data_IF_830462973470
#
_entry.id   IF_830462973470
#
_cell.length_a   1.000
_cell.length_b   1.000
_cell.length_c   1.000
_cell.angle_alpha   90.00
_cell.angle_beta   90.00
_cell.angle_gamma   90.00
#
_symmetry.space_group_name_H-M   'P 1'
#
loop_
_entity.id
_entity.type
_entity.pdbx_description
1 polymer ?
#
# COMPACT_ATOMS: atom_id res chain seq x y z
N UNK A 1 26.38 3.70 42.70
CA UNK A 1 25.62 4.45 42.31
C UNK A 1 25.38 4.28 40.41
N UNK A 2 24.52 3.81 39.93
CA UNK A 2 23.86 4.86 38.90
C UNK A 2 24.95 5.41 37.73
N UNK A 3 24.84 4.53 36.66
CA UNK A 3 23.31 4.67 36.27
C UNK A 3 24.01 4.16 34.74
N UNK A 4 22.43 2.96 34.42
CA UNK A 4 22.26 2.40 33.32
C UNK A 4 21.87 3.33 32.54
N UNK A 5 22.21 3.52 31.80
CA UNK A 5 21.81 3.79 29.77
C UNK A 5 20.90 3.07 29.01
N UNK A 6 19.68 4.18 29.45
CA UNK A 6 18.73 3.71 28.89
C UNK A 6 18.25 3.82 26.94
N UNK A 7 17.64 2.41 26.84
CA UNK A 7 17.47 2.30 25.27
C UNK A 7 17.59 3.11 24.29
N UNK A 8 17.12 2.61 23.09
CA UNK A 8 17.30 2.98 21.66
C UNK A 8 16.73 1.87 21.40
N UNK A 9 15.93 1.31 20.86
CA UNK A 9 15.07 0.70 20.28
C UNK A 9 14.90 0.79 18.33
N UNK A 10 15.91 0.87 17.99
CA UNK A 10 15.52 1.53 16.68
C UNK A 10 14.78 0.57 15.94
N UNK A 11 13.31 1.14 15.49
CA UNK A 11 12.49 0.52 15.13
C UNK A 11 12.92 -0.39 13.76
N UNK A 12 12.63 -1.45 13.28
CA UNK A 12 12.93 -2.22 12.16
C UNK A 12 11.87 -1.21 11.59
N UNK A 13 11.37 -0.33 11.06
CA UNK A 13 11.62 0.01 9.28
C UNK A 13 12.25 -0.42 8.60
N UNK A 14 11.94 -1.59 8.55
CA UNK A 14 12.78 -2.02 7.45
C UNK A 14 12.79 -1.33 5.71
N UNK A 15 13.93 -0.73 5.60
CA UNK A 15 13.88 0.16 4.29
C UNK A 15 13.51 -0.82 3.00
N UNK A 16 12.45 -1.01 3.05
CA UNK A 16 11.97 -1.92 1.95
C UNK A 16 12.16 -1.64 0.65
N UNK A 17 12.91 -2.54 0.04
CA UNK A 17 13.52 -1.90 -1.38
C UNK A 17 12.18 -2.34 -2.32
N UNK A 18 11.93 -1.38 -3.08
CA UNK A 18 10.59 -1.82 -3.80
C UNK A 18 11.39 -1.71 -5.66
N UNK A 19 10.71 -2.40 -6.62
CA UNK A 19 11.57 -2.53 -7.54
C UNK A 19 10.85 -1.61 -8.49
N UNK A 20 11.83 -0.99 -9.06
CA UNK A 20 11.68 0.10 -10.06
C UNK A 20 10.53 0.21 -10.84
N UNK A 21 9.76 -0.67 -11.40
CA UNK A 21 8.63 -0.68 -11.97
C UNK A 21 7.37 -0.76 -11.23
N UNK A 22 7.49 -0.70 -10.01
CA UNK A 22 6.49 -0.29 -8.75
C UNK A 22 5.76 0.94 -9.05
N UNK A 23 4.42 1.41 -9.19
CA UNK A 23 3.58 2.65 -9.48
C UNK A 23 3.10 2.63 -7.79
N UNK A 24 3.37 4.08 -7.70
CA UNK A 24 2.19 4.98 -6.68
C UNK A 24 0.48 4.92 -6.60
N UNK A 25 -0.24 4.60 -6.28
CA UNK A 25 -1.61 4.63 -6.01
C UNK A 25 -1.92 4.61 -4.63
N UNK A 26 -3.66 4.42 -5.16
CA UNK A 26 -4.19 4.82 -3.69
C UNK A 26 -4.89 3.29 -4.02
N UNK A 27 -4.99 2.51 -3.15
CA UNK A 27 -6.04 1.20 -3.03
C UNK A 27 -6.86 1.07 -1.66
N UNK A 28 -8.52 0.64 -2.54
CA UNK A 28 -9.65 0.45 -1.61
C UNK A 28 -9.92 -0.68 -1.92
N UNK A 29 -10.22 -1.81 -0.86
CA UNK A 29 -10.30 -3.43 -1.67
C UNK A 29 -12.09 -3.43 -1.28
N UNK A 30 -12.90 -2.89 -1.92
CA UNK A 30 -14.72 -3.22 -2.15
C UNK A 30 -14.65 -4.96 -1.82
N UNK A 31 -14.77 -5.21 -3.24
CA UNK A 31 -15.38 -6.92 -3.00
C UNK A 31 -14.15 -7.32 -3.68
N UNK A 32 -13.28 -8.86 -3.33
CA UNK A 32 -12.29 -8.82 -3.87
C UNK A 32 -12.54 -9.73 -5.05
N UNK A 33 -12.48 -10.23 -6.30
CA UNK A 33 -10.91 -9.67 -6.77
C UNK A 33 -11.03 -8.47 -6.95
N UNK A 34 -12.01 -7.65 -7.60
CA UNK A 34 -12.11 -6.03 -7.67
C UNK A 34 -12.25 -5.37 -6.45
N UNK A 35 -11.57 -3.93 -6.57
CA UNK A 35 -10.49 -3.41 -6.04
C UNK A 35 -10.86 -2.03 -7.07
N UNK A 36 -11.00 -0.85 -5.97
CA UNK A 36 -10.65 0.49 -6.68
C UNK A 36 -9.31 1.27 -6.69
N UNK A 37 -8.79 1.02 -7.19
CA UNK A 37 -7.11 1.93 -7.64
C UNK A 37 -7.57 3.34 -7.93
N UNK A 38 -7.01 4.22 -7.39
CA UNK A 38 -7.45 5.42 -7.65
C UNK A 38 -8.79 6.05 -7.81
N UNK A 39 -9.25 5.31 -7.35
CA UNK A 39 -10.81 5.41 -7.49
C UNK A 39 -11.66 4.79 -8.70
N UNK A 40 -10.58 4.09 -9.63
CA UNK A 40 -10.97 3.41 -11.09
C UNK A 40 -11.35 2.13 -10.22
N UNK A 41 -12.40 1.35 -10.75
CA UNK A 41 -12.31 -0.06 -10.78
C UNK A 41 -11.04 -0.72 -11.44
N UNK A 42 -10.00 -1.50 -10.55
CA UNK A 42 -9.36 -2.31 -11.19
C UNK A 42 -9.46 -3.61 -10.37
N UNK A 43 -8.45 -4.68 -10.78
CA UNK A 43 -8.84 -6.32 -10.01
C UNK A 43 -7.10 -6.70 -9.66
N UNK A 44 -7.28 -7.35 -8.50
CA UNK A 44 -6.38 -8.26 -8.29
C UNK A 44 -5.96 -9.80 -8.97
N UNK A 45 -4.75 -9.57 -9.42
CA UNK A 45 -4.51 -11.21 -10.10
C UNK A 45 -5.02 -11.89 -9.24
N UNK A 46 -5.08 -13.33 -9.81
CA UNK A 46 -5.54 -14.83 -8.73
C UNK A 46 -4.38 -15.58 -8.04
N UNK A 47 -3.12 -14.25 -8.71
CA UNK A 47 -1.82 -14.55 -7.55
C UNK A 47 -1.47 -13.47 -6.88
N UNK A 48 -2.49 -12.22 -6.71
CA UNK A 48 -1.93 -11.36 -6.06
C UNK A 48 -1.38 -11.11 -4.32
N UNK A 49 -0.42 -10.67 -4.59
CA UNK A 49 0.48 -10.79 -2.96
C UNK A 49 0.28 -9.12 -2.79
N UNK A 50 -0.22 -9.20 -1.43
CA UNK A 50 -0.29 -8.04 -0.39
C UNK A 50 0.27 -8.26 0.73
N UNK A 51 1.32 -6.71 0.79
CA UNK A 51 2.96 -6.61 1.79
C UNK A 51 1.74 -5.66 2.01
N UNK A 52 1.86 -5.63 4.21
CA UNK A 52 1.17 -4.85 4.72
C UNK A 52 2.34 -3.94 5.47
N UNK A 53 2.43 -3.13 6.04
CA UNK A 53 3.61 -1.68 6.67
C UNK A 53 4.06 -2.51 7.20
N UNK A 54 4.16 -4.03 7.92
CA UNK A 54 5.26 -4.92 8.50
C UNK A 54 5.86 -5.91 7.68
N UNK A 55 5.97 -5.27 6.01
CA UNK A 55 6.30 -6.59 5.43
C UNK A 55 6.23 -8.06 5.21
N UNK A 56 4.49 -8.23 6.46
CA UNK A 56 3.92 -9.43 6.36
C UNK A 56 2.94 -9.15 5.10
N UNK A 57 2.55 -10.81 4.56
CA UNK A 57 1.41 -11.18 3.62
C UNK A 57 0.16 -11.09 4.31
N UNK A 58 -0.72 -9.61 3.58
CA UNK A 58 -2.13 -9.65 4.26
C UNK A 58 -2.86 -10.65 3.34
N UNK A 59 -4.45 -10.80 3.58
CA UNK A 59 -4.59 -11.30 2.74
C UNK A 59 -5.67 -10.09 1.97
N UNK A 60 -6.25 -10.45 0.46
CA UNK A 60 -7.28 -9.33 0.45
C UNK A 60 -8.24 -9.39 0.91
N UNK A 61 -9.32 -10.27 1.36
CA UNK A 61 -10.18 -10.46 2.21
C UNK A 61 -10.14 -9.50 3.22
N UNK A 62 -8.93 -9.42 3.81
CA UNK A 62 -8.39 -8.89 5.39
C UNK A 62 -8.59 -6.99 5.44
N UNK A 63 -8.44 -6.81 4.11
CA UNK A 63 -8.55 -5.50 3.64
C UNK A 63 -10.09 -5.01 2.78
N UNK A 64 -10.90 -5.61 2.76
CA UNK A 64 -12.21 -5.21 2.86
C UNK A 64 -12.99 -4.04 3.90
N UNK A 65 -13.56 -3.14 3.46
CA UNK A 65 -13.65 -2.09 4.04
C UNK A 65 -12.85 -1.15 4.52
N UNK A 66 -11.06 -1.54 4.66
CA UNK A 66 -10.74 -0.71 5.05
C UNK A 66 -10.35 0.84 3.71
N UNK A 67 -10.49 1.82 4.02
CA UNK A 67 -10.10 3.11 3.25
C UNK A 67 -9.07 3.44 2.79
N UNK A 68 -9.13 3.90 1.63
CA UNK A 68 -8.00 3.85 0.49
C UNK A 68 -6.61 4.36 1.37
N UNK A 69 -5.84 3.44 1.36
CA UNK A 69 -4.51 3.55 1.43
C UNK A 69 -3.70 3.52 0.60
N UNK A 70 -2.33 4.82 0.82
CA UNK A 70 -1.43 4.84 -0.05
C UNK A 70 -0.43 3.19 -0.13
N UNK A 71 -0.63 3.26 -1.68
CA UNK A 71 0.31 1.79 -2.01
C UNK A 71 0.93 1.30 -2.63
N UNK A 72 2.05 0.75 -2.86
CA UNK A 72 2.87 0.25 -3.97
C UNK A 72 2.28 -0.68 -5.04
N UNK A 73 2.01 -0.85 -6.18
CA UNK A 73 1.99 -1.94 -6.81
C UNK A 73 2.65 -2.10 -8.00
N UNK A 74 2.67 -3.37 -8.45
CA UNK A 74 3.16 -3.47 -9.72
C UNK A 74 1.93 -4.52 -10.67
N UNK A 75 2.31 -4.34 -11.81
CA UNK A 75 0.69 -4.82 -12.86
C UNK A 75 1.59 -6.12 -13.51
N UNK A 76 1.06 -7.20 -13.89
CA UNK A 76 1.41 -8.26 -14.55
C UNK A 76 0.84 -7.90 -16.09
N UNK A 77 1.77 -8.88 -17.16
CA UNK A 77 1.16 -9.08 -18.77
C UNK A 77 -0.22 -8.30 -18.99
N UNK A 78 -1.34 -8.99 -18.25
CA UNK A 78 -2.66 -9.07 -18.33
C UNK A 78 -3.49 -7.33 -17.68
N UNK A 79 -2.74 -6.96 -16.84
CA UNK A 79 -2.74 -5.03 -16.70
C UNK A 79 -3.20 -5.54 -15.15
N UNK A 80 -3.71 -6.71 -14.68
CA UNK A 80 -4.14 -6.84 -13.49
C UNK A 80 -2.80 -6.94 -12.54
N UNK A 81 -3.45 -6.52 -10.36
CA UNK A 81 -2.58 -6.04 -10.23
C UNK A 81 -2.05 -7.40 -9.60
N UNK A 82 -0.39 -7.59 -9.52
CA UNK A 82 0.30 -8.56 -9.20
C UNK A 82 0.77 -8.34 -7.80
N UNK A 83 1.25 -7.50 -7.22
CA UNK A 83 2.11 -7.14 -6.15
C UNK A 83 1.62 -6.27 -5.57
N UNK A 84 1.26 -6.10 -4.15
CA UNK A 84 0.66 -4.69 -3.86
C UNK A 84 1.22 -4.28 -2.50
N UNK A 85 1.56 -3.23 -1.94
CA UNK A 85 2.30 -3.03 -0.73
C UNK A 85 1.93 -1.97 -0.23
N UNK A 86 1.40 -1.90 0.96
CA UNK A 86 0.85 -0.65 2.22
C UNK A 86 2.08 -0.24 2.31
N UNK A 87 1.93 0.92 2.51
CA UNK A 87 3.01 2.19 2.82
C UNK A 87 2.33 2.55 4.14
N UNK A 88 3.66 2.63 5.32
CA UNK A 88 3.54 3.66 6.08
C UNK A 88 3.60 5.25 5.35
N UNK A 89 3.43 5.54 6.49
CA UNK A 89 3.45 7.40 6.48
C UNK A 89 5.15 7.92 5.68
N UNK A 90 6.17 7.44 6.55
CA UNK A 90 7.29 7.45 6.29
C UNK A 90 7.70 7.14 5.03
N UNK A 91 7.14 5.85 4.21
CA UNK A 91 7.23 5.42 2.77
C UNK A 91 6.62 5.96 2.03
N UNK A 92 5.41 6.67 2.36
CA UNK A 92 4.54 7.68 1.75
C UNK A 92 5.13 8.97 1.23
N UNK A 93 5.89 9.34 2.21
CA UNK A 93 6.68 10.64 1.39
C UNK A 93 7.59 10.65 0.82
N UNK A 94 8.22 9.56 0.32
CA UNK A 94 9.36 9.24 -0.49
C UNK A 94 8.51 9.17 -2.23
N UNK A 95 8.62 10.29 -2.55
CA UNK A 95 8.52 10.63 -4.11
C UNK A 95 8.95 9.38 -5.04
N UNK A 96 7.91 9.05 -5.51
CA UNK A 96 7.89 7.62 -6.61
C UNK A 96 7.01 8.55 -8.00
N UNK A 97 7.25 7.50 -8.97
CA UNK A 97 6.65 7.98 -9.80
C UNK A 97 5.64 7.50 -9.84
N UNK A 98 4.36 8.16 -9.53
CA UNK A 98 2.66 7.72 -9.65
C UNK A 98 2.02 7.54 -11.16
N UNK A 99 1.28 6.79 -11.74
CA UNK A 99 0.54 6.97 -12.36
C UNK A 99 -0.28 8.01 -12.14
N UNK A 100 -0.09 9.13 -12.86
CA UNK A 100 -0.92 10.07 -12.03
C UNK A 100 -3.06 10.02 -12.22
N UNK A 101 -3.28 10.41 -11.24
CA UNK A 101 -3.56 11.90 -10.39
C UNK A 101 -4.26 11.64 -8.90
N UNK A 102 -4.08 12.01 -7.97
CA UNK A 102 -4.37 11.87 -7.22
C UNK A 102 -6.03 12.77 -7.03
N UNK A 103 -7.25 12.09 -6.84
CA UNK A 103 -8.58 12.19 -6.83
C UNK A 103 -8.24 12.68 -5.08
N UNK A 104 -8.13 13.98 -4.89
CA UNK A 104 -8.01 14.57 -3.26
C UNK A 104 -9.85 14.86 -3.56
N UNK A 105 -10.70 14.30 -3.15
CA UNK A 105 -11.99 14.98 -3.08
C UNK A 105 -12.34 13.99 -1.75
N UNK A 106 -11.89 13.81 -0.25
CA UNK A 106 -13.29 13.83 0.52
C UNK A 106 -13.92 14.24 0.63
N UNK A 107 -15.67 14.32 0.32
CA UNK A 107 -16.85 15.16 1.15
C UNK A 107 -17.64 15.99 0.53
N UNK A 108 -18.51 14.63 0.61
CA UNK A 108 -20.04 15.87 0.42
C UNK A 108 -20.70 14.77 1.09
N UNK A 109 -20.95 15.61 2.39
CA UNK A 109 -22.02 15.20 3.17
C UNK A 109 -23.73 15.27 2.71
N UNK A 110 -24.41 14.14 2.13
CA UNK A 110 -25.74 14.36 1.96
C UNK A 110 -26.31 13.22 1.49
#
# INVERSE_FOLDING_TARGET
MCASATFSLNLHAQERSFPVTALRGTLEVTVPPQVLLDGKIDQLSPGARIHGSNNMLLLSGSLVGQTAQAVNYTREIGGALAEVWVLTEAEASVKRPTAAKPWRFFGLFD
#
